data_IF_409018583705
#
_entry.id   IF_409018583705
#
_cell.length_a   1.000
_cell.length_b   1.000
_cell.length_c   1.000
_cell.angle_alpha   90.00
_cell.angle_beta   90.00
_cell.angle_gamma   90.00
#
_symmetry.space_group_name_H-M   'P 1'
#
loop_
_entity.id
_entity.type
_entity.pdbx_description
1 polymer ?
#
# COMPACT_ATOMS: atom_id res chain seq x y z
N UNK A 1 6.11 -36.58 17.93
CA UNK A 1 5.22 -35.67 17.58
C UNK A 1 5.45 -35.01 15.94
N UNK A 2 4.63 -35.52 15.11
CA UNK A 2 4.91 -34.78 14.27
C UNK A 2 4.10 -33.56 13.75
N UNK A 3 4.89 -32.22 13.22
CA UNK A 3 4.99 -31.52 13.08
C UNK A 3 3.39 -30.56 12.25
N UNK A 4 2.96 -30.27 12.73
CA UNK A 4 1.55 -30.44 11.47
C UNK A 4 1.97 -28.48 10.81
N UNK A 5 2.30 -28.72 9.56
CA UNK A 5 2.26 -27.54 8.37
C UNK A 5 1.06 -26.94 8.56
N UNK A 6 1.06 -25.26 9.06
CA UNK A 6 -0.06 -24.53 9.19
C UNK A 6 0.47 -23.73 7.69
N UNK A 7 -0.66 -23.74 7.09
CA UNK A 7 -0.53 -22.98 5.84
C UNK A 7 -1.31 -21.53 6.33
N UNK A 8 -0.86 -20.66 5.34
CA UNK A 8 -1.14 -19.46 5.49
C UNK A 8 -2.11 -19.05 3.99
N UNK A 9 -3.36 -18.79 4.38
CA UNK A 9 -3.90 -18.54 2.96
C UNK A 9 -3.20 -16.86 2.46
N UNK A 10 -3.27 -17.13 0.82
CA UNK A 10 -2.42 -15.87 0.17
C UNK A 10 -3.81 -14.94 -0.11
N UNK A 11 -5.10 -14.90 -0.11
CA UNK A 11 -6.22 -14.27 -0.35
C UNK A 11 -6.32 -13.23 1.30
N UNK A 12 -6.86 -14.01 2.30
CA UNK A 12 -6.86 -13.61 3.10
C UNK A 12 -6.21 -13.23 4.51
N UNK A 13 -4.75 -14.18 4.47
CA UNK A 13 -4.31 -14.61 5.71
C UNK A 13 -4.81 -15.39 6.81
N UNK A 14 -5.78 -16.14 6.33
CA UNK A 14 -5.95 -17.26 7.87
C UNK A 14 -4.80 -18.38 7.59
N UNK A 15 -4.71 -18.65 9.24
CA UNK A 15 -3.71 -19.65 9.31
C UNK A 15 -4.79 -20.88 8.92
N UNK A 16 -4.55 -22.38 8.89
CA UNK A 16 -5.05 -23.14 8.32
C UNK A 16 -4.36 -24.51 8.14
N UNK A 17 -5.08 -25.62 8.26
CA UNK A 17 -4.07 -27.02 7.72
C UNK A 17 -4.23 -27.16 6.47
N UNK A 18 -3.31 -27.90 5.35
CA UNK A 18 -2.90 -27.82 4.75
C UNK A 18 -4.18 -28.63 3.41
N UNK A 19 -4.54 -27.75 2.74
CA UNK A 19 -5.94 -27.99 2.13
C UNK A 19 -6.25 -27.23 0.79
N UNK A 20 -6.80 -27.11 -0.28
CA UNK A 20 -7.29 -26.95 -1.69
C UNK A 20 -7.88 -25.31 -1.67
N UNK A 21 -8.44 -25.17 -0.78
CA UNK A 21 -9.27 -24.25 -0.08
C UNK A 21 -9.04 -23.65 0.66
N UNK A 22 -8.98 -21.91 0.92
CA UNK A 22 -9.35 -21.29 2.22
C UNK A 22 -10.97 -21.89 3.05
N UNK A 23 -10.40 -22.45 4.33
CA UNK A 23 -11.59 -22.01 5.20
C UNK A 23 -12.51 -21.13 5.37
N UNK A 24 -12.08 -20.46 5.47
CA UNK A 24 -12.56 -18.87 6.02
C UNK A 24 -12.92 -17.74 4.86
N UNK A 25 -12.13 -17.55 3.56
CA UNK A 25 -12.87 -17.31 2.61
C UNK A 25 -12.99 -17.71 1.30
N UNK A 26 -12.92 -19.33 1.57
CA UNK A 26 -13.44 -20.05 0.10
C UNK A 26 -12.48 -20.32 -1.26
N UNK A 27 -11.18 -19.16 -1.05
CA UNK A 27 -10.47 -19.01 -2.49
C UNK A 27 -9.91 -20.47 -2.51
N UNK A 28 -9.49 -20.69 -3.68
CA UNK A 28 -8.94 -21.66 -4.44
C UNK A 28 -7.68 -21.24 -4.34
N UNK A 29 -6.80 -22.33 -4.41
CA UNK A 29 -4.68 -22.24 -4.35
C UNK A 29 -4.61 -22.48 -5.50
N UNK A 30 -5.53 -22.07 -6.96
CA UNK A 30 -5.05 -22.45 -8.17
C UNK A 30 -4.11 -21.51 -8.51
N UNK A 31 -3.70 -21.54 -9.55
CA UNK A 31 -2.23 -20.73 -9.71
C UNK A 31 -2.88 -19.37 -10.72
N UNK A 32 -4.51 -19.39 -11.11
CA UNK A 32 -5.06 -18.55 -12.04
C UNK A 32 -5.88 -17.37 -10.88
N UNK A 33 -5.95 -18.10 -9.71
CA UNK A 33 -6.65 -17.40 -8.99
C UNK A 33 -5.46 -16.55 -8.17
N UNK A 34 -4.20 -17.19 -8.03
CA UNK A 34 -2.81 -16.18 -7.54
C UNK A 34 -2.57 -15.30 -8.48
N UNK A 35 -2.62 -15.67 -9.57
CA UNK A 35 -2.41 -14.41 -10.70
C UNK A 35 -3.24 -12.89 -10.50
N UNK A 36 -4.23 -13.66 -10.65
CA UNK A 36 -5.64 -12.69 -9.99
C UNK A 36 -5.45 -11.56 -9.06
N UNK A 37 -4.72 -12.24 -8.18
CA UNK A 37 -5.08 -11.59 -6.50
C UNK A 37 -3.07 -10.89 -6.71
N UNK A 38 -2.28 -11.53 -7.72
CA UNK A 38 -0.84 -10.48 -7.62
C UNK A 38 -1.54 -9.43 -8.73
N UNK A 39 -1.94 -9.60 -9.41
CA UNK A 39 -2.36 -8.03 -10.71
C UNK A 39 -2.77 -6.93 -9.64
N UNK A 40 -3.91 -6.88 -8.38
CA UNK A 40 -4.27 -6.18 -7.26
C UNK A 40 -3.00 -5.87 -6.27
N UNK A 41 -2.03 -4.74 -7.09
CA UNK A 41 -1.30 -4.07 -6.23
C UNK A 41 -1.64 -2.91 -5.58
N UNK A 42 -1.06 -3.27 -4.09
CA UNK A 42 -1.34 -1.99 -2.99
C UNK A 42 -0.67 -1.93 -1.99
N UNK A 43 -0.82 -1.09 -1.22
CA UNK A 43 -0.09 -0.68 -0.12
C UNK A 43 0.19 -1.39 1.03
N UNK A 44 1.28 -1.77 1.71
CA UNK A 44 1.30 -2.82 2.80
C UNK A 44 0.29 -2.97 3.78
N UNK A 45 -0.27 -3.93 4.32
CA UNK A 45 -1.40 -4.50 5.11
C UNK A 45 -0.38 -5.31 6.65
N UNK A 46 -1.11 -4.75 7.30
CA UNK A 46 -0.81 -5.80 8.45
C UNK A 46 -2.10 -6.68 9.12
N UNK A 47 -2.11 -7.91 9.04
CA UNK A 47 -3.63 -8.54 9.60
C UNK A 47 -4.31 -8.39 10.76
N UNK A 48 -5.11 -8.16 11.04
CA UNK A 48 -6.14 -7.69 11.96
C UNK A 48 -6.58 -8.05 12.32
N UNK A 49 -7.60 -9.31 13.05
CA UNK A 49 -8.72 -9.86 12.88
C UNK A 49 -9.75 -9.10 13.49
N UNK A 50 -9.26 -7.92 14.64
CA UNK A 50 -10.41 -7.47 14.69
C UNK A 50 -10.39 -5.96 13.96
N UNK A 51 -9.97 -5.88 13.09
CA UNK A 51 -10.33 -4.58 11.96
C UNK A 51 -9.42 -5.11 10.81
N UNK A 52 -10.43 -6.17 9.91
CA UNK A 52 -10.43 -6.81 8.96
C UNK A 52 -10.23 -5.86 7.83
N UNK A 53 -10.36 -4.38 7.53
CA UNK A 53 -10.55 -3.05 6.60
C UNK A 53 -9.69 -2.41 6.68
N UNK A 54 -8.59 -2.36 8.06
CA UNK A 54 -7.39 -1.64 8.08
C UNK A 54 -6.77 -0.81 6.89
N UNK A 55 -6.81 0.21 6.76
CA UNK A 55 -6.44 0.90 5.84
C UNK A 55 -4.87 0.50 5.20
N UNK A 56 -4.25 0.37 4.12
CA UNK A 56 -3.00 0.08 4.22
C UNK A 56 -1.66 1.10 4.33
N UNK A 57 -0.80 1.14 4.55
CA UNK A 57 0.17 1.81 5.34
C UNK A 57 1.60 2.15 4.24
N UNK A 58 2.27 3.06 4.27
CA UNK A 58 3.91 3.03 3.84
C UNK A 58 4.50 2.02 4.35
N UNK A 59 5.72 1.89 3.55
CA UNK A 59 7.00 1.06 3.89
C UNK A 59 7.68 1.74 4.87
N UNK A 60 7.73 3.07 5.18
CA UNK A 60 8.23 3.23 6.64
C UNK A 60 7.52 3.13 7.84
N UNK A 61 6.12 3.50 7.23
CA UNK A 61 5.31 3.16 8.38
C UNK A 61 5.44 1.99 8.96
N UNK A 62 5.79 0.99 8.50
CA UNK A 62 5.63 -0.31 8.42
C UNK A 62 6.86 -0.49 9.14
N UNK A 63 7.87 -0.05 8.95
CA UNK A 63 9.29 -0.06 9.57
C UNK A 63 8.96 0.75 10.84
N UNK A 64 8.63 1.70 11.18
CA UNK A 64 8.14 2.45 12.48
C UNK A 64 7.82 1.61 13.45
N UNK A 65 6.70 0.36 13.07
CA UNK A 65 5.65 -0.27 13.59
C UNK A 65 6.79 -1.64 14.15
N UNK A 66 7.50 -1.96 13.59
CA UNK A 66 8.69 -2.93 13.45
C UNK A 66 9.47 -2.46 14.98
N UNK A 67 10.13 -1.61 14.66
CA UNK A 67 11.11 -0.91 15.74
C UNK A 67 10.32 -0.24 17.26
N UNK A 68 8.60 -0.04 17.21
CA UNK A 68 7.91 -0.07 18.08
C UNK A 68 7.71 -1.69 18.96
N UNK A 69 8.09 -2.84 18.09
CA UNK A 69 7.58 -4.23 18.32
C UNK A 69 6.15 -4.33 18.83
N UNK A 70 5.62 -3.81 16.96
CA UNK A 70 4.00 -3.84 17.01
C UNK A 70 3.88 -5.17 15.87
N UNK A 71 4.75 -4.72 14.97
CA UNK A 71 5.16 -5.59 14.09
C UNK A 71 6.28 -6.57 14.32
N UNK A 72 5.79 -7.96 14.46
CA UNK A 72 6.47 -9.17 15.02
C UNK A 72 7.04 -10.24 14.57
N UNK A 73 8.33 -11.00 14.59
CA UNK A 73 8.18 -12.44 13.42
C UNK A 73 7.48 -12.94 12.96
N UNK A 74 6.48 -13.15 13.84
CA UNK A 74 4.91 -13.82 13.84
C UNK A 74 3.45 -13.22 13.22
N UNK A 75 3.58 -12.04 13.10
CA UNK A 75 2.94 -11.02 12.54
C UNK A 75 2.68 -11.32 10.81
N UNK A 76 1.47 -11.55 10.41
CA UNK A 76 1.01 -11.91 9.11
C UNK A 76 0.96 -10.18 8.19
N UNK A 77 1.55 -10.11 7.33
CA UNK A 77 1.94 -9.25 6.36
C UNK A 77 1.00 -9.24 4.94
N UNK A 78 1.14 -8.45 4.48
CA UNK A 78 1.11 -8.78 2.90
C UNK A 78 1.71 -7.04 2.04
N UNK A 79 2.26 -7.19 1.50
CA UNK A 79 2.81 -6.09 0.65
C UNK A 79 3.88 -6.53 -0.55
N UNK A 80 4.07 -5.03 -1.40
CA UNK A 80 4.62 -5.04 -2.84
C UNK A 80 5.81 -6.47 -2.95
N UNK A 81 6.41 -6.93 -1.96
CA UNK A 81 7.57 -7.41 -1.61
C UNK A 81 7.03 -8.87 -1.40
N UNK A 82 6.06 -8.91 -1.13
CA UNK A 82 5.21 -10.24 -0.58
C UNK A 82 4.40 -10.67 -2.07
N UNK A 83 4.62 -9.99 -3.65
CA UNK A 83 3.32 -10.59 -4.54
C UNK A 83 2.35 -10.26 -4.07
N UNK A 84 2.17 -9.60 -3.19
CA UNK A 84 0.72 -9.25 -2.75
C UNK A 84 0.11 -10.15 -2.00
N UNK A 85 0.97 -11.43 -1.68
CA UNK A 85 0.25 -12.23 -0.77
C UNK A 85 0.84 -12.25 0.58
N UNK A 86 -0.49 -12.75 1.52
CA UNK A 86 -0.16 -12.76 2.90
C UNK A 86 0.56 -13.65 3.52
N UNK A 87 1.82 -13.39 4.24
CA UNK A 87 2.36 -14.19 4.70
C UNK A 87 3.23 -14.03 6.32
N UNK A 88 3.96 -14.36 6.51
CA UNK A 88 4.77 -13.98 8.18
C UNK A 88 6.00 -13.17 7.75
N UNK A 89 6.11 -12.34 8.44
CA UNK A 89 6.86 -11.36 8.30
C UNK A 89 8.29 -11.06 8.81
N UNK A 90 8.77 -12.57 9.17
CA UNK A 90 10.35 -12.71 8.86
C UNK A 90 10.96 -13.86 7.50
N UNK A 91 9.53 -14.28 7.01
CA UNK A 91 9.79 -14.57 5.69
C UNK A 91 9.38 -13.20 4.38
N UNK A 92 9.29 -12.28 4.85
CA UNK A 92 9.30 -11.07 3.92
C UNK A 92 10.91 -10.45 3.40
N UNK A 93 10.90 -10.28 2.12
CA UNK A 93 11.91 -9.65 2.15
C UNK A 93 11.79 -8.18 1.91
N UNK A 94 12.91 -7.45 2.67
CA UNK A 94 13.06 -6.18 3.05
C UNK A 94 12.67 -6.00 4.52
N UNK A 95 11.73 -6.72 4.95
CA UNK A 95 11.23 -6.60 6.45
C UNK A 95 12.03 -7.56 7.35
N UNK A 96 12.48 -8.73 7.03
CA UNK A 96 13.06 -10.25 8.34
C UNK A 96 14.32 -9.80 8.98
N UNK A 97 15.02 -9.27 8.03
CA UNK A 97 16.22 -8.65 8.43
C UNK A 97 16.24 -7.87 9.57
N UNK A 98 15.26 -6.74 9.53
CA UNK A 98 15.07 -6.12 10.82
C UNK A 98 14.14 -6.71 11.99
N UNK A 99 13.92 -7.71 11.58
CA UNK A 99 13.02 -8.92 13.00
C UNK A 99 14.40 -10.01 13.17
N UNK A 100 15.31 -9.49 12.47
CA UNK A 100 16.65 -10.60 13.07
C UNK A 100 16.57 -12.19 12.05
N UNK A 101 16.22 -11.96 11.18
CA UNK A 101 15.60 -13.41 10.67
C UNK A 101 16.33 -12.80 8.60
N UNK A 102 16.76 -14.22 8.42
CA UNK A 102 16.99 -13.97 7.04
C UNK A 102 16.04 -14.59 6.18
N UNK A 103 15.04 -13.44 5.51
CA UNK A 103 13.83 -14.03 4.64
C UNK A 103 14.03 -15.66 3.65
N UNK A 104 15.37 -15.65 2.96
CA UNK A 104 15.29 -17.28 2.56
C UNK A 104 15.41 -18.10 3.26
N UNK A 105 16.45 -18.17 4.35
CA UNK A 105 16.75 -19.54 4.90
C UNK A 105 16.56 -19.38 6.59
N UNK A 106 16.08 -18.05 6.91
CA UNK A 106 15.22 -18.35 8.56
C UNK A 106 16.82 -18.34 9.16
N UNK A 107 17.81 -18.12 9.12
CA UNK A 107 19.38 -18.10 9.79
C UNK A 107 18.50 -16.54 10.59
N UNK A 108 19.14 -16.48 11.91
CA UNK A 108 19.39 -15.57 12.66
C UNK A 108 20.67 -14.75 11.86
N UNK A 109 20.36 -13.11 11.53
CA UNK A 109 21.11 -12.20 10.94
C UNK A 109 20.72 -10.78 11.92
N UNK A 110 21.90 -9.74 12.05
CA UNK A 110 21.91 -8.50 12.45
C UNK A 110 21.17 -7.62 11.87
N UNK A 111 20.29 -6.27 12.25
CA UNK A 111 19.19 -5.42 11.59
C UNK A 111 20.06 -4.85 10.87
N UNK A 112 21.12 -4.89 10.66
CA UNK A 112 22.31 -3.84 9.70
C UNK A 112 22.93 -4.55 8.77
N UNK A 113 22.99 -6.01 8.72
CA UNK A 113 23.40 -6.91 8.44
C UNK A 113 23.30 -5.96 6.48
N UNK A 114 23.81 -6.25 5.45
CA UNK A 114 23.11 -5.87 3.78
C UNK A 114 22.70 -7.51 3.08
N UNK A 115 23.42 -8.51 3.79
CA UNK A 115 23.42 -9.82 3.29
C UNK A 115 23.12 -10.70 4.60
N UNK A 116 22.34 -11.78 4.09
CA UNK A 116 23.02 -13.43 5.01
C UNK A 116 24.24 -13.84 4.47
N UNK A 117 24.70 -13.40 5.91
CA UNK A 117 25.96 -15.04 6.15
C UNK A 117 25.64 -15.90 5.62
N UNK A 118 24.36 -17.09 5.79
CA UNK A 118 24.26 -18.22 5.59
C UNK A 118 24.30 -18.67 4.02
N UNK A 119 23.56 -18.07 3.43
CA UNK A 119 22.82 -18.42 2.43
C UNK A 119 23.00 -16.88 0.91
N UNK A 120 23.62 -15.95 1.14
CA UNK A 120 24.19 -14.74 0.52
C UNK A 120 23.04 -13.73 0.08
N UNK A 121 22.24 -14.16 0.46
CA UNK A 121 20.78 -13.40 0.06
C UNK A 121 20.88 -11.50 0.57
N UNK A 122 20.52 -11.21 -0.70
CA UNK A 122 20.61 -9.33 -0.12
C UNK A 122 19.28 -8.97 0.50
N UNK A 123 19.62 -8.22 1.67
CA UNK A 123 18.67 -8.02 2.03
C UNK A 123 18.06 -6.20 1.61
N UNK A 124 18.74 -5.62 1.02
CA UNK A 124 18.41 -4.64 0.07
C UNK A 124 17.70 -5.02 -0.22
N UNK A 125 16.14 -3.51 -0.30
CA UNK A 125 15.34 -4.00 -0.34
C UNK A 125 15.12 -2.79 -2.12
N UNK A 126 15.06 -3.10 -3.11
CA UNK A 126 14.39 -2.91 -4.26
C UNK A 126 12.97 -2.43 -4.39
N UNK A 127 12.81 -0.91 -4.13
CA UNK A 127 11.59 -0.32 -4.00
C UNK A 127 11.12 0.34 -5.48
N UNK A 128 11.67 -0.03 -6.51
CA UNK A 128 10.87 0.35 -8.37
C UNK A 128 10.02 -0.51 -7.96
N UNK A 129 8.81 0.19 -8.07
CA UNK A 129 7.43 -0.03 -8.54
C UNK A 129 8.00 -1.39 -9.62
N UNK A 130 8.67 -1.00 -10.62
CA UNK A 130 9.01 -1.84 -11.33
C UNK A 130 10.02 -2.69 -12.00
N UNK A 131 11.12 -2.66 -10.35
CA UNK A 131 11.52 -3.88 -10.15
C UNK A 131 11.44 -4.79 -9.23
N UNK A 132 10.40 -4.65 -8.20
CA UNK A 132 10.47 -5.12 -7.45
C UNK A 132 10.47 -6.96 -7.59
N UNK A 133 10.93 -7.16 -8.84
CA UNK A 133 10.79 -8.77 -9.11
C UNK A 133 9.96 -9.74 -9.46
N UNK A 134 8.75 -8.91 -9.22
CA UNK A 134 7.19 -8.89 -10.21
C UNK A 134 7.18 -9.42 -11.11
N UNK A 135 6.97 -10.23 -11.31
CA UNK A 135 6.21 -10.67 -13.28
C UNK A 135 5.24 -9.80 -13.32
N UNK A 136 5.73 -9.17 -14.95
CA UNK A 136 4.79 -8.85 -15.92
C UNK A 136 3.61 -8.83 -15.58
N UNK A 137 2.45 -7.74 -15.22
CA UNK A 137 1.26 -8.05 -14.63
C UNK A 137 0.63 -9.02 -16.29
N UNK A 138 0.12 -9.95 -16.46
CA UNK A 138 -0.50 -11.05 -17.18
C UNK A 138 -1.78 -10.47 -17.35
N UNK A 139 -2.60 -10.28 -18.45
CA UNK A 139 -3.88 -10.16 -18.78
C UNK A 139 -4.45 -11.77 -18.30
N UNK A 140 -5.60 -11.75 -17.40
CA UNK A 140 -6.42 -12.84 -17.39
C UNK A 140 -6.73 -13.54 -18.45
N UNK A 141 -7.33 -14.46 -18.60
CA UNK A 141 -7.89 -14.99 -20.08
C UNK A 141 -9.17 -14.73 -20.10
N UNK A 142 -10.00 -13.88 -19.75
CA UNK A 142 -11.16 -13.20 -19.58
C UNK A 142 -11.27 -11.78 -20.06
N UNK A 143 -9.89 -11.09 -19.77
CA UNK A 143 -9.88 -9.80 -20.04
C UNK A 143 -9.24 -9.67 -21.36
N UNK A 144 -8.65 -10.86 -22.16
CA UNK A 144 -8.33 -10.38 -23.55
C UNK A 144 -9.10 -10.88 -24.43
N UNK A 145 -10.10 -11.45 -24.20
CA UNK A 145 -11.41 -11.02 -24.99
C UNK A 145 -12.41 -9.86 -25.81
N UNK A 146 -11.82 -9.12 -24.97
CA UNK A 146 -12.01 -7.25 -25.43
C UNK A 146 -11.05 -6.70 -26.33
N UNK A 147 -10.08 -7.38 -26.19
CA UNK A 147 -8.79 -6.27 -26.53
C UNK A 147 -7.79 -6.94 -27.88
N UNK A 148 -8.50 -7.58 -28.28
CA UNK A 148 -8.36 -8.65 -29.65
C UNK A 148 -8.45 -7.78 -30.75
N UNK A 149 -9.46 -6.57 -30.85
CA UNK A 149 -9.32 -6.09 -32.05
C UNK A 149 -8.32 -5.04 -32.75
N UNK A 150 -6.97 -4.99 -31.60
CA UNK A 150 -6.38 -4.09 -32.05
C UNK A 150 -5.00 -4.62 -32.05
N UNK A 151 -4.24 -5.76 -33.05
CA UNK A 151 -3.36 -5.76 -33.78
C UNK A 151 -1.76 -5.24 -33.64
N UNK A 152 -1.16 -5.85 -32.61
CA UNK A 152 -0.17 -5.63 -31.75
C UNK A 152 0.18 -7.33 -31.65
N UNK A 153 1.14 -7.71 -32.50
CA UNK A 153 1.78 -8.99 -32.27
C UNK A 153 2.78 -9.15 -31.03
N UNK A 154 2.91 -9.00 -30.15
CA UNK A 154 4.13 -9.52 -29.21
C UNK A 154 4.44 -10.71 -29.66
N UNK A 155 6.18 -10.83 -29.38
CA UNK A 155 6.84 -11.90 -29.49
C UNK A 155 6.77 -12.76 -28.04
N UNK A 156 6.40 -14.30 -28.09
CA UNK A 156 6.46 -14.94 -26.60
C UNK A 156 8.20 -15.05 -26.29
N UNK A 157 8.51 -13.90 -25.35
CA UNK A 157 9.62 -13.89 -24.18
C UNK A 157 9.38 -15.16 -23.79
N UNK A 158 10.28 -16.60 -23.69
CA UNK A 158 10.33 -17.73 -23.50
C UNK A 158 9.54 -17.89 -21.87
N UNK A 159 8.82 -18.46 -21.69
CA UNK A 159 7.66 -18.59 -20.60
C UNK A 159 7.86 -19.78 -19.61
N UNK A 160 8.55 -20.93 -19.55
CA UNK A 160 8.55 -22.25 -19.40
C UNK A 160 9.56 -22.47 -17.90
N UNK A 161 10.45 -20.84 -17.31
CA UNK A 161 11.57 -21.00 -16.11
C UNK A 161 10.64 -20.67 -14.81
N UNK A 162 9.59 -20.46 -14.84
CA UNK A 162 9.05 -19.39 -13.47
C UNK A 162 7.93 -20.87 -13.14
N UNK A 163 7.50 -21.50 -13.95
CA UNK A 163 6.79 -22.93 -13.59
C UNK A 163 7.69 -23.67 -12.74
N UNK A 164 9.00 -23.92 -12.70
CA UNK A 164 9.46 -24.98 -12.20
C UNK A 164 10.68 -24.14 -10.65
N UNK A 165 10.08 -23.05 -10.62
CA UNK A 165 10.46 -22.95 -8.99
C UNK A 165 8.98 -22.90 -8.15
N UNK A 166 7.80 -23.73 -8.95
CA UNK A 166 6.42 -23.94 -7.92
C UNK A 166 6.63 -25.16 -7.10
N UNK A 167 8.09 -25.47 -6.27
CA UNK A 167 8.28 -26.53 -5.20
C UNK A 167 7.34 -26.50 -4.00
N UNK A 168 7.09 -25.37 -3.29
CA UNK A 168 6.82 -25.71 -2.19
C UNK A 168 6.31 -23.86 -1.79
N UNK A 169 4.47 -23.86 -1.58
CA UNK A 169 3.82 -22.79 -1.32
C UNK A 169 4.72 -22.27 0.47
N UNK A 170 5.23 -20.98 0.01
CA UNK A 170 6.05 -20.16 0.69
C UNK A 170 6.09 -19.99 1.99
N UNK A 171 4.52 -19.91 2.10
CA UNK A 171 4.26 -19.49 3.42
C UNK A 171 3.71 -20.70 4.92
N UNK A 172 4.58 -21.66 4.78
CA UNK A 172 4.59 -22.83 5.67
C UNK A 172 5.21 -22.15 6.96
N UNK A 173 4.50 -21.78 8.14
CA UNK A 173 4.55 -21.08 9.51
C UNK A 173 4.58 -22.73 10.60
N UNK A 174 5.37 -23.02 11.27
CA UNK A 174 5.35 -24.20 12.16
C UNK A 174 3.56 -23.78 13.16
N UNK A 175 3.44 -24.70 13.31
CA UNK A 175 2.33 -24.73 14.70
C UNK A 175 2.66 -23.98 15.60
N UNK A 176 3.68 -23.81 16.12
CA UNK A 176 4.71 -23.88 17.55
C UNK A 176 4.63 -22.22 17.24
N UNK A 177 5.21 -21.39 16.69
CA UNK A 177 5.35 -20.52 16.17
C UNK A 177 4.24 -19.39 15.66
N UNK A 178 2.85 -19.94 15.48
CA UNK A 178 1.69 -19.32 14.76
C UNK A 178 0.83 -19.27 16.21
N UNK A 179 0.56 -20.30 17.34
CA UNK A 179 -0.16 -20.29 18.32
C UNK A 179 0.57 -19.24 19.51
N UNK A 180 1.60 -19.42 19.14
CA UNK A 180 1.93 -18.09 20.66
C UNK A 180 1.66 -16.68 20.56
N UNK A 181 1.22 -16.27 19.18
CA UNK A 181 -0.07 -15.21 19.05
C UNK A 181 -1.17 -15.34 19.82
N UNK A 182 -1.74 -16.53 19.39
CA UNK A 182 -3.52 -16.85 20.21
C UNK A 182 -3.69 -16.80 21.72
N UNK A 183 -2.75 -17.55 22.52
CA UNK A 183 -2.57 -17.46 23.88
C UNK A 183 -2.27 -16.71 24.56
N UNK A 184 -1.84 -15.17 24.12
CA UNK A 184 -1.02 -14.14 24.24
C UNK A 184 -2.00 -12.69 24.64
N UNK A 185 -3.12 -12.96 23.54
CA UNK A 185 -3.66 -11.39 23.87
C UNK A 185 -5.72 -11.24 24.30
N UNK A 186 -5.56 -12.40 24.82
CA UNK A 186 -7.06 -12.45 25.52
C UNK A 186 -6.60 -11.16 26.54
N UNK A 187 -7.36 -10.43 26.28
CA UNK A 187 -7.67 -8.74 27.09
C UNK A 187 -6.85 -9.36 28.44
N UNK A 188 -5.96 -9.56 29.08
CA UNK A 188 -5.09 -9.31 30.64
C UNK A 188 -5.44 -8.37 31.59
N UNK A 189 -6.72 -8.32 32.37
CA UNK A 189 -6.40 -7.75 33.57
C UNK A 189 -4.95 -7.53 34.42
N UNK A 190 -3.90 -7.14 35.01
CA UNK A 190 -2.36 -7.15 35.18
C UNK A 190 -3.08 -7.41 36.59
N UNK A 191 -3.10 -8.54 36.88
CA UNK A 191 -2.71 -8.44 38.42
C UNK A 191 -1.07 -8.42 39.17
N UNK A 192 -0.91 -7.36 40.29
CA UNK A 192 0.41 -7.55 40.36
C UNK A 192 1.35 -7.81 40.93
N UNK A 193 2.53 -7.83 40.95
CA UNK A 193 3.50 -8.74 41.07
C UNK A 193 3.92 -8.68 42.40
N UNK A 194 4.25 -9.36 43.70
CA UNK A 194 4.45 -8.97 45.15
C UNK A 194 6.27 -8.26 44.87
N UNK A 195 5.98 -7.51 45.63
CA UNK A 195 7.77 -6.89 45.97
C UNK A 195 8.61 -7.83 46.30
N UNK A 196 9.75 -7.83 46.04
CA UNK A 196 11.39 -8.56 46.12
C UNK A 196 12.31 -7.06 46.75
N UNK A 197 13.23 -7.50 47.68
CA UNK A 197 13.87 -6.83 48.56
C UNK A 197 15.07 -6.29 47.72
N UNK A 198 15.14 -5.11 48.01
CA UNK A 198 16.23 -4.32 47.32
C UNK A 198 17.71 -4.21 48.19
N UNK A 199 18.98 -4.16 47.22
CA UNK A 199 20.05 -4.36 47.68
C UNK A 199 20.63 -3.39 46.92
N UNK A 200 21.62 -1.99 47.26
CA UNK A 200 22.00 -0.86 46.85
C UNK A 200 23.30 -0.83 46.40
N UNK A 201 23.72 -0.67 45.00
CA UNK A 201 24.72 -0.50 44.24
C UNK A 201 25.18 -0.12 43.21
N UNK A 202 25.50 0.89 42.76
CA UNK A 202 26.50 1.64 42.16
C UNK A 202 25.76 2.53 40.85
N UNK A 203 25.51 3.67 40.33
CA UNK A 203 25.12 4.58 39.69
C UNK A 203 25.64 4.69 38.30
N UNK A 204 25.23 4.11 37.28
CA UNK A 204 25.06 3.84 35.67
C UNK A 204 23.96 4.98 35.62
N UNK A 205 24.27 5.88 34.99
CA UNK A 205 23.10 6.82 34.47
C UNK A 205 22.56 6.03 33.15
N UNK A 206 21.58 5.68 33.10
CA UNK A 206 20.47 4.82 32.27
C UNK A 206 20.23 5.69 32.07
N UNK A 207 20.39 5.95 30.80
CA UNK A 207 19.18 6.76 29.46
C UNK A 207 17.85 5.80 29.87
N UNK A 208 16.57 6.54 30.63
CA UNK A 208 15.29 5.90 30.75
C UNK A 208 14.64 6.27 29.80
N UNK A 209 14.26 5.16 28.41
CA UNK A 209 13.80 5.10 27.05
C UNK A 209 12.21 4.51 28.13
N UNK A 210 11.86 5.45 28.73
CA UNK A 210 10.50 4.63 29.81
C UNK A 210 9.17 5.26 28.13
N UNK A 211 9.04 4.21 27.96
CA UNK A 211 7.82 3.61 27.24
C UNK A 211 7.10 4.25 27.52
N UNK A 212 6.25 4.98 26.49
CA UNK A 212 5.01 5.45 27.28
C UNK A 212 4.03 4.14 27.74
N UNK A 213 3.67 4.42 29.22
CA UNK A 213 2.90 3.91 29.79
C UNK A 213 1.28 3.58 28.94
N UNK A 214 0.73 2.58 29.41
CA UNK A 214 -0.37 2.26 28.85
C UNK A 214 -1.52 3.21 29.29
N UNK A 215 -1.35 4.05 30.50
CA UNK A 215 -2.17 5.28 30.39
C UNK A 215 -1.92 6.39 29.68
N UNK A 216 -0.53 6.41 29.41
CA UNK A 216 -0.06 7.99 28.28
C UNK A 216 -0.93 7.34 26.46
N UNK A 217 -0.60 6.28 26.40
CA UNK A 217 -1.38 5.78 25.45
C UNK A 217 -3.20 5.88 25.23
N UNK A 218 -3.82 5.34 26.05
CA UNK A 218 -5.07 5.86 27.13
C UNK A 218 -5.60 7.30 26.69
N UNK A 219 -4.59 8.12 26.94
CA UNK A 219 -4.73 9.54 27.19
C UNK A 219 -5.04 10.10 25.99
N UNK A 220 -3.80 9.48 24.45
CA UNK A 220 -3.70 9.97 23.71
C UNK A 220 -4.97 9.68 22.49
N UNK A 221 -5.38 8.05 22.90
CA UNK A 221 -7.14 7.82 22.11
C UNK A 221 -7.79 8.58 22.27
N UNK A 222 -8.30 9.26 23.83
CA UNK A 222 -9.09 10.14 23.89
C UNK A 222 -9.25 11.28 23.33
N UNK A 223 -7.78 12.08 23.46
CA UNK A 223 -7.75 13.35 22.09
C UNK A 223 -8.07 12.87 20.94
N UNK A 224 -7.99 11.99 20.16
CA UNK A 224 -8.16 12.20 18.84
C UNK A 224 -9.33 11.45 18.63
N UNK A 225 -10.14 10.67 19.40
CA UNK A 225 -11.90 10.65 19.43
C UNK A 225 -12.14 11.88 19.83
N UNK A 226 -11.56 12.72 20.36
CA UNK A 226 -12.22 14.02 20.69
C UNK A 226 -12.38 15.19 19.49
N UNK A 227 -11.60 15.14 18.70
CA UNK A 227 -10.86 15.46 17.53
C UNK A 227 -12.03 15.11 16.39
N UNK A 228 -12.18 13.71 16.22
CA UNK A 228 -12.90 13.04 15.33
C UNK A 228 -14.44 14.02 15.50
N UNK A 229 -14.82 13.84 16.45
CA UNK A 229 -16.70 14.57 16.94
C UNK A 229 -16.22 16.41 16.25
N UNK A 230 -15.41 17.12 16.47
CA UNK A 230 -15.23 18.15 16.32
C UNK A 230 -15.16 18.34 14.43
N UNK A 231 -14.40 17.74 14.14
CA UNK A 231 -14.26 17.49 12.93
C UNK A 231 -15.34 16.93 11.67
N UNK A 232 -16.44 16.24 12.69
CA UNK A 232 -17.53 15.90 11.90
C UNK A 232 -18.24 16.31 12.00
N UNK A 233 -18.83 17.73 13.26
CA UNK A 233 -19.39 18.81 13.46
C UNK A 233 -19.65 20.07 12.34
N UNK A 234 -18.18 19.83 12.39
CA UNK A 234 -17.63 21.12 11.49
C UNK A 234 -17.85 20.75 10.34
N UNK A 235 -17.34 19.75 9.88
CA UNK A 235 -18.12 19.07 8.49
C UNK A 235 -19.60 19.37 8.10
N UNK A 236 -20.64 19.38 9.28
CA UNK A 236 -22.04 19.22 8.95
C UNK A 236 -22.30 20.73 8.50
N UNK A 237 -21.78 21.48 9.55
CA UNK A 237 -22.18 23.18 9.51
C UNK A 237 -21.11 23.82 8.06
N UNK A 238 -20.36 23.16 7.88
CA UNK A 238 -19.85 23.45 6.18
C UNK A 238 -20.86 23.02 4.78
N UNK A 239 -21.27 21.87 5.20
CA UNK A 239 -22.64 21.16 4.26
C UNK A 239 -23.66 21.95 4.44
N UNK A 240 -24.11 22.63 5.36
CA UNK A 240 -24.92 23.32 5.24
C UNK A 240 -24.92 25.15 5.10
N UNK A 241 -23.59 25.41 5.65
CA UNK A 241 -23.53 26.81 5.06
C UNK A 241 -23.00 26.95 3.65
N UNK A 242 -22.75 26.00 2.83
CA UNK A 242 -22.19 25.72 1.16
C UNK A 242 -23.93 25.65 0.66
N UNK A 243 -24.50 24.76 1.01
CA UNK A 243 -26.47 24.80 0.64
C UNK A 243 -27.06 25.85 0.75
N UNK A 244 -27.11 26.36 2.36
CA UNK A 244 -27.77 28.11 1.95
C UNK A 244 -26.98 29.10 1.05
N UNK A 245 -25.78 28.94 0.65
CA UNK A 245 -24.76 29.37 -0.59
C UNK A 245 -25.50 29.39 -1.68
N UNK A 246 -25.86 27.88 -1.96
CA UNK A 246 -26.20 27.60 -3.88
C UNK A 246 -27.50 28.24 -3.60
N UNK A 247 -28.45 28.06 -2.69
CA UNK A 247 -30.09 28.33 -2.44
C UNK A 247 -29.74 30.15 -3.01
N UNK A 248 -29.05 30.98 -2.33
CA UNK A 248 -29.12 32.17 -2.34
C UNK A 248 -28.53 32.54 -3.65
N UNK A 249 -27.60 32.00 -4.07
CA UNK A 249 -26.90 32.28 -5.63
C UNK A 249 -28.54 31.85 -6.53
N UNK A 250 -28.76 30.70 -6.37
CA UNK A 250 -29.84 30.30 -6.93
C UNK A 250 -30.87 31.90 -6.97
N UNK A 251 -31.60 32.44 -5.74
CA UNK A 251 -32.38 33.41 -5.70
C UNK A 251 -31.98 34.57 -6.97
N UNK A 252 -30.37 35.19 -6.65
CA UNK A 252 -29.97 36.03 -7.28
C UNK A 252 -30.03 35.83 -8.75
N UNK A 253 -30.05 34.39 -9.14
CA UNK A 253 -30.31 34.38 -10.79
C UNK A 253 -31.44 34.35 -11.23
N UNK A 254 -32.33 33.70 -10.19
CA UNK A 254 -34.08 33.90 -10.62
C UNK A 254 -34.35 35.60 -10.66
N UNK A 255 -33.96 36.31 -9.60
CA UNK A 255 -33.77 37.70 -9.59
C UNK A 255 -33.68 38.98 -10.67
N UNK A 256 -32.33 37.98 -11.19
CA UNK A 256 -31.90 38.87 -12.36
C UNK A 256 -32.34 38.92 -13.86
N UNK A 257 -32.74 37.26 -13.53
CA UNK A 257 -33.48 36.82 -15.12
C UNK A 257 -35.17 37.62 -15.43
N UNK A 258 -35.38 37.88 -14.67
CA UNK A 258 -37.24 38.93 -15.01
C UNK A 258 -36.34 40.36 -15.69
N UNK A 259 -35.55 40.95 -14.12
CA UNK A 259 -35.32 42.08 -15.25
C UNK A 259 -34.42 42.02 -16.70
N UNK A 260 -33.54 41.32 -16.80
CA UNK A 260 -33.01 41.01 -18.37
C UNK A 260 -33.78 40.85 -19.02
N UNK A 261 -35.31 39.88 -19.18
CA UNK A 261 -36.25 39.67 -19.96
C UNK A 261 -37.14 41.61 -20.28
N UNK A 262 -37.22 42.40 -19.26
CA UNK A 262 -37.73 43.07 -19.58
C UNK A 262 -37.22 44.08 -20.26
N UNK A 263 -36.06 43.89 -20.23
CA UNK A 263 -34.94 44.77 -21.11
C UNK A 263 -34.43 44.64 -22.23
N UNK A 264 -34.55 43.26 -22.74
CA UNK A 264 -34.50 42.44 -24.09
C UNK A 264 -35.86 42.94 -24.67
N UNK A 265 -36.95 42.69 -24.40
CA UNK A 265 -38.62 43.29 -24.85
C UNK A 265 -38.32 44.56 -25.05
N UNK A 266 -37.40 45.78 -24.88
CA UNK A 266 -37.37 46.90 -24.98
C UNK A 266 -36.41 47.34 -26.40
N UNK A 267 -35.30 46.66 -25.97
CA UNK A 267 -34.62 46.43 -27.46
C UNK A 267 -34.80 46.16 -28.32
N UNK A 268 -35.77 45.19 -28.78
CA UNK A 268 -36.54 44.84 -29.54
C UNK A 268 -37.85 46.18 -30.54
N UNK A 269 -37.88 47.18 -29.82
CA UNK A 269 -38.93 47.59 -30.10
C UNK A 269 -38.10 49.10 -30.95
N UNK A 270 -37.16 49.10 -30.63
CA UNK A 270 -36.21 50.34 -31.21
C UNK A 270 -35.01 50.03 -32.32
N UNK A 271 -35.05 49.02 -33.03
CA UNK A 271 -34.48 48.35 -34.31
C UNK A 271 -35.42 48.52 -35.36
N UNK A 272 -35.06 49.76 -36.03
CA UNK A 272 -35.96 50.01 -37.20
C UNK A 272 -34.93 49.38 -38.39
N UNK A 273 -35.19 48.65 -39.40
CA UNK A 273 -34.73 48.01 -40.31
C UNK A 273 -33.97 48.79 -41.54
N UNK A 274 -32.71 49.14 -40.85
CA UNK A 274 -31.81 49.94 -41.81
C UNK A 274 -30.94 49.02 -43.11
N UNK A 275 -31.62 48.85 -44.57
CA UNK A 275 -31.54 48.48 -45.86
C UNK A 275 -29.83 47.84 -45.79
N UNK A 276 -29.68 46.84 -46.39
CA UNK A 276 -28.68 46.22 -46.87
C UNK A 276 -27.17 47.09 -47.78
N UNK A 277 -26.44 46.50 -47.59
CA UNK A 277 -25.62 46.36 -48.83
C UNK A 277 -23.84 45.31 -48.52
N UNK A 278 -23.89 44.28 -48.74
CA UNK A 278 -22.82 43.98 -50.02
C UNK A 278 -21.35 43.94 -49.21
N UNK A 279 -20.86 42.88 -49.96
CA UNK A 279 -19.40 42.38 -50.56
C UNK A 279 -19.09 41.84 -49.30
N UNK A 280 -17.84 40.68 -49.56
CA UNK A 280 -17.50 40.21 -50.54
C UNK A 280 -16.34 38.95 -49.77
N UNK A 281 -16.42 37.89 -49.86
CA UNK A 281 -15.31 36.81 -50.74
C UNK A 281 -13.81 37.29 -50.57
N UNK A 282 -13.14 36.34 -49.93
CA UNK A 282 -11.99 35.94 -50.43
C UNK A 282 -11.21 34.81 -49.00
N UNK A 283 -10.94 33.89 -50.31
CA UNK A 283 -10.03 32.81 -50.22
C UNK A 283 -8.93 32.42 -48.68
N UNK A 284 -8.74 31.36 -48.36
CA UNK A 284 -7.52 30.70 -48.73
C UNK A 284 -6.47 30.76 -47.78
N UNK A 285 -5.33 30.12 -47.60
CA UNK A 285 -4.33 30.19 -47.07
C UNK A 285 -3.79 29.17 -45.79
N UNK A 286 -3.71 27.90 -45.89
CA UNK A 286 -2.44 27.15 -45.73
C UNK A 286 -2.54 26.78 -44.52
N UNK A 287 -2.77 25.24 -44.36
CA UNK A 287 -1.49 24.57 -43.55
C UNK A 287 0.44 25.35 -43.58
N UNK A 288 1.38 25.06 -43.07
CA UNK A 288 1.75 24.06 -42.72
C UNK A 288 2.43 23.46 -40.92
N UNK A 289 2.52 22.21 -40.70
CA UNK A 289 4.03 21.40 -39.74
C UNK A 289 4.80 22.02 -38.77
N UNK A 290 5.12 21.04 -38.13
CA UNK A 290 6.67 20.44 -37.51
C UNK A 290 6.82 21.39 -36.34
N UNK A 291 7.17 20.02 -35.71
CA UNK A 291 8.29 19.84 -35.19
C UNK A 291 8.09 18.90 -33.21
N UNK A 292 8.73 18.13 -33.51
CA UNK A 292 9.84 17.38 -33.80
C UNK A 292 11.34 18.27 -33.10
N UNK A 293 11.44 17.55 -31.39
CA UNK A 293 12.83 17.60 -30.67
C UNK A 293 12.58 16.60 -29.77
N UNK A 294 13.14 15.58 -29.37
CA UNK A 294 14.65 14.85 -29.65
C UNK A 294 15.50 15.45 -28.27
N UNK A 295 16.02 14.46 -27.46
CA UNK A 295 17.27 14.53 -26.87
C UNK A 295 17.64 15.08 -25.96
N UNK A 296 18.11 14.22 -25.05
CA UNK A 296 18.76 14.66 -24.01
C UNK A 296 19.03 13.85 -22.61
N UNK A 297 19.30 12.68 -23.07
CA UNK A 297 20.18 11.71 -21.68
C UNK A 297 21.79 12.04 -21.51
N UNK A 298 22.22 12.19 -20.36
CA UNK A 298 23.60 12.36 -20.28
C UNK A 298 24.01 10.97 -19.81
N UNK A 299 24.92 10.23 -20.30
CA UNK A 299 25.68 9.37 -19.60
C UNK A 299 26.43 9.60 -18.39
N UNK A 300 26.67 9.26 -17.00
CA UNK A 300 27.63 9.28 -16.54
C UNK A 300 28.37 7.80 -16.64
N UNK A 301 29.61 7.13 -16.98
CA UNK A 301 30.63 6.27 -16.74
C UNK A 301 31.28 6.82 -15.84
N UNK A 302 31.83 5.53 -14.71
CA UNK A 302 32.94 5.73 -14.24
C UNK A 302 33.21 5.69 -12.92
N UNK A 303 33.87 5.15 -11.78
CA UNK A 303 35.06 4.36 -11.97
C UNK A 303 35.51 3.44 -10.89
N UNK A 304 36.15 2.47 -11.18
CA UNK A 304 36.65 1.28 -10.38
C UNK A 304 38.02 1.85 -9.52
N UNK A 305 37.62 1.61 -8.42
CA UNK A 305 39.37 1.57 -7.57
C UNK A 305 39.15 1.17 -5.95
N UNK A 306 39.34 -0.45 -5.79
CA UNK A 306 41.06 -1.34 -6.01
C UNK A 306 41.71 -0.74 -4.70
N UNK A 307 41.57 -1.26 -2.93
CA UNK A 307 42.82 -2.39 -2.68
C UNK A 307 42.72 -1.72 -1.35
N UNK A 308 43.10 -2.06 -0.27
CA UNK A 308 44.04 -2.23 1.08
C UNK A 308 43.25 -2.77 1.64
N UNK A 309 43.43 -4.76 1.99
CA UNK A 309 44.91 -4.79 3.05
C UNK A 309 45.59 -4.38 4.26
N UNK A 310 45.13 -4.92 5.15
CA UNK A 310 45.96 -5.39 6.45
C UNK A 310 45.27 -6.11 7.29
N UNK A 311 45.58 -7.23 7.68
CA UNK A 311 47.30 -7.65 8.32
C UNK A 311 46.29 -8.09 10.13
#
# INVERSE_FOLDING_TARGET
>A
MSRTKLLICPYCGETQSESERCTSCGGLFEPLSRQATHNAMGPWYIRDVGQPFRPGCSHDTLMMLVDRGVVTRTTVVRGPTTRQFWTVARRVPGLAHRLGYCHACDARVDAGDESCHACGAAFSVYFDRNDLGLPEIRPLPWEDASAAGAGRQHHPASTNEWMSMGGRLSSFATDEQLFSQSAGHSAGTIAAPAPMPVTNGSALETHDDRMPTQATINALQRTVQRQERLVRRLGIVAAVAIGIGIIMLIMILMRGGAESAANSAREHLSEKPGTAADTADTDDVAEPARTSASSGAPAASSTSSSATEHA
#
